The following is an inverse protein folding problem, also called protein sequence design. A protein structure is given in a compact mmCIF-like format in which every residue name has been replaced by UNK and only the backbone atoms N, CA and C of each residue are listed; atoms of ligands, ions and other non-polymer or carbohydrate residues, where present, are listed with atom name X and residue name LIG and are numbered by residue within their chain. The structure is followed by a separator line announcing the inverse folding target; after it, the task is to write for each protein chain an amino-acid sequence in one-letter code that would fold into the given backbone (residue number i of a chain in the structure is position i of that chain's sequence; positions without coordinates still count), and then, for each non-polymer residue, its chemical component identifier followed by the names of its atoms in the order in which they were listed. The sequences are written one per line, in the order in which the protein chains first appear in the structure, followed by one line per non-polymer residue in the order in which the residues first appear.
data_IF_022713548413
#
_entry.id   IF_022713548413
#
_cell.length_a   1.000
_cell.length_b   1.000
_cell.length_c   1.000
_cell.angle_alpha   90.00
_cell.angle_beta   90.00
_cell.angle_gamma   90.00
#
_symmetry.space_group_name_H-M   'P 1'
#
loop_
_entity.id
_entity.type
_entity.pdbx_description
1 polymer ?
#
# COMPACT_ATOMS: atom_id res chain seq x y z
N UNK A 1 0.28 -6.56 -5.38
CA UNK A 1 1.36 -5.84 -4.50
C UNK A 1 1.21 -5.98 -3.69
N UNK A 2 0.74 -4.61 -3.12
CA UNK A 2 -0.27 -3.94 -1.66
C UNK A 2 -1.01 -5.11 -1.22
N UNK A 3 -1.87 -5.38 -1.66
CA UNK A 3 -3.07 -6.34 -1.52
C UNK A 3 -2.34 -7.22 -0.79
N UNK A 4 -1.25 -8.32 -1.38
CA UNK A 4 -0.65 -9.41 -1.35
C UNK A 4 0.30 -9.08 0.06
N UNK A 5 0.52 -8.33 0.08
CA UNK A 5 1.38 -7.99 1.55
C UNK A 5 1.06 -7.75 2.57
N UNK A 6 -0.61 -7.37 2.45
CA UNK A 6 -1.48 -7.22 3.51
C UNK A 6 -1.51 -5.83 4.04
N UNK A 7 -0.61 -5.13 3.12
CA UNK A 7 -0.43 -3.19 3.32
C UNK A 7 -1.61 -2.71 3.20
N UNK A 8 -2.53 -2.43 2.02
CA UNK A 8 -3.54 -2.20 2.05
C UNK A 8 -4.78 -3.21 2.08
N UNK A 9 -5.97 -3.09 2.82
CA UNK A 9 -6.98 -3.69 3.31
C UNK A 9 -8.31 -3.19 2.13
N UNK A 10 -9.46 -3.76 1.69
CA UNK A 10 -10.24 -3.35 1.34
C UNK A 10 -11.69 -3.04 2.59
N UNK A 11 -12.42 -1.67 2.13
CA UNK A 11 -13.20 -1.66 3.37
C UNK A 11 -14.79 -2.25 2.85
N UNK A 12 -15.04 -3.54 4.07
CA UNK A 12 -15.90 -4.95 3.27
C UNK A 12 -17.24 -3.49 3.11
N UNK A 13 -18.05 -2.38 3.55
CA UNK A 13 -19.15 -1.76 3.45
C UNK A 13 -18.67 -1.10 1.91
N UNK A 14 -17.68 -0.68 1.45
CA UNK A 14 -17.44 0.34 0.26
C UNK A 14 -16.41 -0.53 -1.03
N UNK A 15 -15.63 -1.14 -1.10
CA UNK A 15 -14.64 -1.66 -1.52
C UNK A 15 -13.03 -0.60 -1.60
N UNK A 16 -12.91 0.49 -0.92
CA UNK A 16 -12.12 1.06 -0.91
C UNK A 16 -10.33 0.57 -0.05
N UNK A 17 -9.62 0.73 -0.81
CA UNK A 17 -8.40 0.65 -0.58
C UNK A 17 -8.34 1.45 0.51
N UNK A 18 -7.75 0.62 1.74
CA UNK A 18 -7.31 1.72 2.70
C UNK A 18 -6.28 0.55 3.67
N UNK A 19 -5.11 1.91 3.82
CA UNK A 19 -3.60 1.15 4.23
C UNK A 19 -4.31 0.62 5.96
N UNK A 20 -3.66 -0.32 6.21
CA UNK A 20 -3.77 -0.90 7.42
C UNK A 20 -2.40 -0.28 8.50
N UNK A 21 -1.87 0.43 8.01
CA UNK A 21 -0.35 1.19 8.95
C UNK A 21 0.19 0.35 9.73
N UNK A 22 0.07 -0.90 8.99
CA UNK A 22 1.34 -2.04 9.90
C UNK A 22 2.16 -2.21 9.34
N UNK A 23 3.85 -2.07 10.17
CA UNK A 23 4.81 -1.74 9.73
C UNK A 23 5.25 -2.72 9.09
N UNK A 24 4.83 -4.03 9.46
CA UNK A 24 5.43 -5.69 8.51
C UNK A 24 5.30 -5.22 7.12
N UNK A 25 3.48 -5.22 6.71
CA UNK A 25 3.03 -5.56 5.55
C UNK A 25 3.78 -4.19 4.95
N UNK A 26 4.07 -3.13 5.40
CA UNK A 26 5.00 -2.09 4.95
C UNK A 26 6.37 -2.58 4.30
N UNK A 27 6.88 -3.14 4.89
CA UNK A 27 8.02 -3.76 5.25
C UNK A 27 7.99 -5.28 3.62
N UNK A 28 6.65 -5.76 4.11
CA UNK A 28 6.69 -6.66 2.76
C UNK A 28 6.58 -6.52 1.52
N UNK A 29 5.97 -5.26 1.33
CA UNK A 29 5.50 -4.24 0.10
C UNK A 29 6.60 -4.07 -0.03
N UNK A 30 7.29 -3.22 0.20
CA UNK A 30 8.83 -2.63 -0.04
C UNK A 30 9.46 -3.29 -1.09
N UNK A 31 9.73 -5.05 0.09
CA UNK A 31 10.04 -6.04 -0.16
C UNK A 31 9.82 -6.75 -1.75
N UNK A 32 8.42 -6.79 -1.78
CA UNK A 32 7.70 -6.59 -3.24
C UNK A 32 8.55 -6.09 -4.47
N UNK A 33 8.42 -5.06 -4.39
CA UNK A 33 8.58 -3.99 -5.05
C UNK A 33 9.64 -3.92 -5.68
N UNK A 34 11.11 -4.38 -4.69
CA UNK A 34 12.54 -4.33 -4.63
C UNK A 34 12.72 -5.41 -5.47
N UNK A 35 11.78 -6.56 -5.28
CA UNK A 35 12.07 -7.78 -6.11
C UNK A 35 11.53 -7.62 -7.34
N UNK A 36 10.58 -7.09 -7.88
CA UNK A 36 10.03 -7.37 -8.87
C UNK A 36 9.49 -5.67 -9.56
N UNK A 37 10.72 -4.51 -9.42
CA UNK A 37 10.02 -3.28 -9.87
C UNK A 37 10.05 -3.55 -11.29
N UNK A 38 8.93 -2.76 -11.55
CA UNK A 38 8.73 -1.84 -13.14
C UNK A 38 9.54 -1.99 -14.25
N UNK A 39 9.71 -2.64 -15.56
CA UNK A 39 10.72 -2.40 -16.68
C UNK A 39 11.21 -0.91 -16.64
N UNK A 40 12.16 -0.75 -17.05
CA UNK A 40 12.78 0.58 -16.86
C UNK A 40 12.29 1.46 -15.82
N UNK A 41 12.08 0.67 -14.26
CA UNK A 41 11.96 1.61 -12.98
C UNK A 41 13.18 1.30 -12.02
N UNK A 42 14.26 1.41 -11.43
CA UNK A 42 14.91 1.18 -10.35
C UNK A 42 14.25 1.09 -9.20
N UNK A 43 14.64 -0.08 -8.63
CA UNK A 43 14.68 -0.53 -7.21
C UNK A 43 13.93 0.20 -6.22
N UNK A 44 14.88 0.99 -6.22
CA UNK A 44 14.81 2.07 -5.21
C UNK A 44 13.70 3.02 -5.54
N UNK A 45 13.42 4.11 -7.21
CA UNK A 45 12.66 4.24 -7.23
C UNK A 45 10.85 3.56 -7.39
N UNK A 46 10.81 2.03 -8.13
CA UNK A 46 9.86 0.90 -7.10
C UNK A 46 9.30 1.58 -5.49
N UNK A 47 10.67 1.26 -5.05
CA UNK A 47 10.25 1.28 -3.54
C UNK A 47 9.35 2.63 -3.07
N UNK A 48 9.97 3.97 -3.58
CA UNK A 48 9.87 5.59 -3.36
C UNK A 48 8.16 5.40 -3.81
N UNK A 49 8.00 5.05 -5.38
CA UNK A 49 6.43 5.34 -5.41
C UNK A 49 5.70 4.62 -4.61
N UNK A 50 5.92 3.18 -4.50
CA UNK A 50 4.80 2.82 -3.60
C UNK A 50 4.67 3.20 -2.14
N UNK A 51 6.20 3.43 -1.19
CA UNK A 51 5.55 4.49 -0.52
C UNK A 51 5.28 5.98 -0.66
N UNK A 52 5.38 6.25 -1.81
CA UNK A 52 4.07 7.70 -1.99
C UNK A 52 3.16 7.20 -1.95
N UNK A 53 2.36 6.16 -2.76
CA UNK A 53 0.58 5.24 -2.73
C UNK A 53 0.82 4.87 -1.58
N UNK A 54 1.46 4.77 -0.70
CA UNK A 54 0.95 4.39 0.82
C UNK A 54 0.46 5.49 1.71
N UNK A 55 1.25 6.22 1.60
CA UNK A 55 1.41 7.50 2.44
C UNK A 55 0.32 8.52 1.77
N UNK A 56 -0.23 8.63 0.22
CA UNK A 56 -1.96 8.79 -0.25
C UNK A 56 -2.85 8.43 0.08
N UNK A 57 -2.95 6.80 0.78
CA UNK A 57 -3.96 6.44 0.82
C UNK A 57 -4.30 6.56 2.31
N UNK A 58 -4.98 7.29 2.74
CA UNK A 58 -5.82 7.03 4.30
C UNK A 58 -5.72 6.12 4.72
N UNK A 59 -5.32 5.84 6.14
CA UNK A 59 -5.67 4.77 7.30
C UNK A 59 -7.24 4.91 7.23
N UNK A 60 -7.91 5.34 6.85
CA UNK A 60 -9.21 5.42 6.85
C UNK A 60 -10.19 5.83 5.71
N UNK A 61 -11.44 4.90 5.58
CA UNK A 61 -12.26 5.30 4.29
C UNK A 61 -12.78 6.42 4.35
N UNK A 62 -12.91 7.39 3.10
CA UNK A 62 -13.08 8.84 3.13
C UNK A 62 -15.34 8.26 3.40
N UNK A 63 -14.97 7.49 2.96
CA UNK A 63 -16.88 7.16 2.70
C UNK A 63 -17.42 6.46 4.05
N UNK A 64 -16.33 6.25 5.06
CA UNK A 64 -17.04 5.74 6.36
C UNK A 64 -17.41 6.71 7.47
N UNK A 65 -17.99 6.75 7.95
CA UNK A 65 -17.96 8.24 9.11
C UNK A 65 -17.05 7.58 9.86
N UNK A 66 -16.20 8.45 10.65
CA UNK A 66 -15.03 8.38 11.67
C UNK A 66 -15.46 7.69 13.29
N UNK A 67 -15.08 6.34 13.07
CA UNK A 67 -15.83 5.82 14.31
C UNK A 67 -15.69 6.27 15.89
#
# INVERSE_FOLDING_TARGET
MLQDAGAIQECEAHGWAKERADPHAREQAFGIATQNPPTGVSREDAVAEVRHVLDSIGDTCPECPPG
#
